data_IF_884481829196
#
_entry.id   IF_884481829196
#
_cell.length_a   1.000
_cell.length_b   1.000
_cell.length_c   1.000
_cell.angle_alpha   90.00
_cell.angle_beta   90.00
_cell.angle_gamma   90.00
#
_symmetry.space_group_name_H-M   'P 1'
#
loop_
_entity.id
_entity.type
_entity.pdbx_description
1 polymer ?
#
# COMPACT_ATOMS: atom_id res chain seq x y z
N UNK A 1 14.37 13.20 32.49
CA UNK A 1 15.66 12.58 31.52
C UNK A 1 14.76 12.19 30.43
N UNK A 2 15.17 11.99 29.03
CA UNK A 2 14.68 11.64 28.06
C UNK A 2 15.25 10.58 27.60
N UNK A 3 14.57 9.39 27.16
CA UNK A 3 15.55 8.42 26.46
C UNK A 3 14.96 8.36 24.66
N UNK A 4 15.83 8.67 23.90
CA UNK A 4 15.49 8.71 22.09
C UNK A 4 16.03 7.14 21.99
N UNK A 5 15.25 6.60 21.40
CA UNK A 5 15.30 5.54 20.36
C UNK A 5 14.94 5.74 18.79
N UNK A 6 15.81 5.14 17.83
CA UNK A 6 16.11 5.60 16.63
C UNK A 6 15.80 4.13 16.21
N UNK A 7 14.76 3.70 15.49
CA UNK A 7 14.56 2.37 14.97
C UNK A 7 14.74 2.39 13.67
N UNK A 8 15.42 1.95 12.84
CA UNK A 8 15.85 1.60 11.83
C UNK A 8 14.99 0.43 11.00
N UNK A 9 13.87 0.39 10.40
CA UNK A 9 13.25 -1.08 10.27
C UNK A 9 13.96 -0.93 8.94
N UNK A 10 14.79 -1.91 7.91
CA UNK A 10 15.37 -2.44 7.26
C UNK A 10 14.85 -2.45 5.59
N UNK A 11 14.83 -2.35 4.99
CA UNK A 11 13.80 -1.81 3.40
C UNK A 11 13.42 -3.39 3.07
N UNK A 12 13.60 -4.17 3.64
CA UNK A 12 12.87 -5.33 3.69
C UNK A 12 11.18 -5.36 4.20
N UNK A 13 10.60 -5.49 2.94
CA UNK A 13 9.31 -5.94 3.21
C UNK A 13 8.88 -7.45 4.25
N UNK A 14 8.49 -7.48 5.36
CA UNK A 14 8.17 -8.61 6.12
C UNK A 14 7.08 -9.62 5.45
N UNK A 15 5.89 -9.25 5.32
CA UNK A 15 4.95 -9.54 4.89
C UNK A 15 4.50 -10.45 3.77
N UNK A 16 4.54 -11.77 3.76
CA UNK A 16 4.26 -12.36 2.73
C UNK A 16 2.94 -11.69 2.02
N UNK A 17 2.80 -11.64 0.95
CA UNK A 17 1.64 -11.34 -0.04
C UNK A 17 0.42 -12.43 0.05
N UNK A 18 -0.76 -11.48 0.30
CA UNK A 18 -1.96 -12.48 0.67
C UNK A 18 -2.56 -12.49 -0.49
N UNK A 19 -3.36 -13.71 -0.80
CA UNK A 19 -4.40 -14.39 -2.09
C UNK A 19 -6.00 -13.47 -1.21
N UNK A 20 -6.34 -12.79 -2.46
CA UNK A 20 -7.75 -12.04 -2.39
C UNK A 20 -8.42 -12.68 -3.32
N UNK A 21 -9.78 -12.64 -2.49
CA UNK A 21 -10.59 -13.51 -4.12
C UNK A 21 -10.65 -12.27 -4.78
N UNK A 22 -11.94 -12.31 -5.97
CA UNK A 22 -12.02 -11.21 -6.66
C UNK A 22 -13.41 -10.23 -5.74
N UNK A 23 -13.99 -11.37 -5.23
CA UNK A 23 -15.36 -10.45 -4.24
C UNK A 23 -14.92 -9.84 -3.18
N UNK A 24 -13.68 -9.76 -2.56
CA UNK A 24 -12.90 -8.86 -2.09
C UNK A 24 -12.37 -8.00 -2.51
N UNK A 25 -11.27 -8.14 -3.48
CA UNK A 25 -11.11 -7.28 -4.41
C UNK A 25 -12.18 -5.85 -4.70
N UNK A 26 -13.45 -6.72 -5.30
CA UNK A 26 -14.60 -5.86 -5.76
C UNK A 26 -14.98 -4.85 -4.74
N UNK A 27 -15.17 -5.76 -3.49
CA UNK A 27 -15.87 -4.60 -2.12
C UNK A 27 -14.96 -3.62 -1.89
N UNK A 28 -13.37 -3.67 -2.04
CA UNK A 28 -12.04 -3.28 -1.08
C UNK A 28 -12.36 -1.74 -2.69
N UNK A 29 -12.52 -2.32 -4.19
CA UNK A 29 -12.40 -0.95 -5.09
C UNK A 29 -13.77 -0.43 -5.23
N UNK A 30 -14.78 -0.49 -4.68
CA UNK A 30 -15.96 0.05 -3.98
C UNK A 30 -15.91 1.49 -3.01
N UNK A 31 -15.12 0.46 -2.11
CA UNK A 31 -14.95 1.42 -0.79
C UNK A 31 -13.44 2.55 -1.13
N UNK A 32 -12.73 2.26 -1.88
CA UNK A 32 -11.85 3.09 -2.09
C UNK A 32 -12.13 4.13 -3.31
N UNK A 33 -12.99 3.75 -3.94
CA UNK A 33 -13.38 4.38 -5.02
C UNK A 33 -14.58 5.61 -4.67
N UNK A 34 -15.22 5.62 -3.25
CA UNK A 34 -16.37 6.04 -2.89
C UNK A 34 -15.55 7.31 -2.09
N UNK A 35 -14.27 6.83 -1.77
CA UNK A 35 -13.54 8.03 -0.90
C UNK A 35 -12.52 9.02 -1.68
N UNK A 36 -12.01 8.23 -2.76
CA UNK A 36 -11.35 8.69 -4.04
C UNK A 36 -9.79 8.22 -3.70
N UNK A 37 -9.60 7.05 -3.08
CA UNK A 37 -8.01 6.99 -2.48
C UNK A 37 -7.80 5.43 -3.75
N UNK A 38 -8.33 5.49 -4.48
CA UNK A 38 -7.33 5.05 -5.51
C UNK A 38 -6.30 5.77 -6.63
N UNK A 39 -5.01 4.79 -6.70
CA UNK A 39 -4.43 5.24 -7.21
C UNK A 39 -4.34 4.60 -8.58
N UNK A 40 -5.28 5.24 -9.64
CA UNK A 40 -5.19 4.38 -11.17
C UNK A 40 -4.06 5.46 -11.77
N UNK A 41 -3.40 4.21 -11.94
CA UNK A 41 -2.02 4.76 -13.43
C UNK A 41 -3.15 5.11 -14.38
N UNK A 42 -3.02 6.26 -15.35
CA UNK A 42 -3.84 6.84 -16.01
C UNK A 42 -3.37 6.05 -17.74
N UNK A 43 -1.94 5.94 -17.58
CA UNK A 43 -1.37 5.73 -18.79
C UNK A 43 -0.61 3.97 -18.81
N UNK A 44 -1.74 3.29 -18.84
CA UNK A 44 -1.09 2.36 -19.87
C UNK A 44 -1.81 0.93 -20.53
N UNK A 45 -1.95 0.81 -21.74
CA UNK A 45 -2.25 -0.58 -22.17
C UNK A 45 -3.24 -1.15 -21.54
N UNK A 46 -4.57 -1.64 -22.08
CA UNK A 46 -5.88 -2.42 -21.47
C UNK A 46 -5.31 -3.55 -21.41
N UNK A 47 -4.13 -4.23 -21.75
CA UNK A 47 -3.47 -5.69 -22.08
C UNK A 47 -2.46 -5.84 -20.64
N UNK A 48 -2.05 -4.42 -20.24
CA UNK A 48 -1.19 -4.61 -19.19
C UNK A 48 -1.49 -4.20 -17.70
N UNK A 49 -2.89 -3.42 -17.83
CA UNK A 49 -3.74 -3.44 -16.87
C UNK A 49 -4.38 -4.20 -15.47
N UNK A 50 -3.80 -5.20 -15.07
CA UNK A 50 -3.93 -6.28 -14.23
C UNK A 50 -3.21 -5.56 -12.87
N UNK A 51 -2.91 -4.77 -12.28
CA UNK A 51 -2.23 -4.70 -11.21
C UNK A 51 -2.39 -3.08 -10.79
N UNK A 52 -2.70 -2.67 -9.51
CA UNK A 52 -3.00 -1.18 -9.40
C UNK A 52 -2.58 -0.97 -7.73
N UNK A 53 -2.33 -0.06 -7.53
CA UNK A 53 -1.87 0.55 -5.95
C UNK A 53 -3.32 1.02 -5.52
N UNK A 54 -3.29 1.35 -4.25
CA UNK A 54 -4.60 1.93 -3.34
C UNK A 54 -3.77 2.45 -2.15
N UNK A 55 -4.38 3.54 -1.20
CA UNK A 55 -3.93 4.32 -0.21
C UNK A 55 -4.24 3.47 0.54
N UNK A 56 -3.90 3.14 1.83
CA UNK A 56 -4.76 2.93 3.10
C UNK A 56 -3.91 3.19 4.69
N UNK A 57 -3.38 3.77 4.59
CA UNK A 57 -3.29 4.91 5.73
C UNK A 57 -3.65 5.64 5.97
N UNK A 58 -4.76 6.51 5.24
CA UNK A 58 -6.29 7.00 5.54
C UNK A 58 -7.39 6.35 6.74
N UNK A 59 -7.28 4.80 6.54
CA UNK A 59 -8.45 4.14 6.98
C UNK A 59 -8.02 3.38 8.04
N UNK A 60 -8.89 3.29 9.31
CA UNK A 60 -9.07 2.25 10.27
C UNK A 60 -8.49 0.85 10.17
N UNK A 61 -7.65 0.19 10.68
CA UNK A 61 -6.97 -1.32 10.25
C UNK A 61 -8.45 -2.10 10.00
N UNK A 62 -9.14 -1.84 11.42
CA UNK A 62 -10.48 -2.60 11.46
C UNK A 62 -11.52 -2.78 9.94
N UNK A 63 -11.53 -1.40 9.40
CA UNK A 63 -12.40 -1.16 8.61
C UNK A 63 -11.82 -1.86 6.99
N UNK A 64 -10.48 -2.06 6.95
CA UNK A 64 -10.10 -2.43 5.72
C UNK A 64 -9.93 -3.97 6.19
N UNK A 65 -9.87 -4.33 7.37
CA UNK A 65 -9.83 -6.08 7.62
C UNK A 65 -11.39 -6.70 7.32
N UNK A 66 -11.70 -5.96 7.81
CA UNK A 66 -13.75 -6.37 7.56
C UNK A 66 -14.00 -6.69 6.24
N UNK A 67 -13.17 -6.21 5.21
CA UNK A 67 -13.75 -6.11 3.39
C UNK A 67 -12.82 -7.61 3.08
N UNK A 68 -12.14 -7.92 3.94
CA UNK A 68 -10.91 -9.31 3.92
C UNK A 68 -11.74 -10.35 4.84
N UNK A 69 -12.73 -10.25 5.54
CA UNK A 69 -13.30 -11.60 6.35
C UNK A 69 -11.91 -11.91 7.80
N UNK A 70 -11.31 -10.83 8.06
CA UNK A 70 -10.49 -10.82 9.06
C UNK A 70 -9.09 -11.60 8.61
N UNK A 71 -8.60 -11.80 7.24
CA UNK A 71 -7.64 -12.66 6.97
C UNK A 71 -6.62 -11.83 7.69
N UNK A 72 -5.88 -13.09 8.15
CA UNK A 72 -4.33 -12.66 9.00
C UNK A 72 -2.92 -12.28 8.01
N UNK A 73 -2.98 -12.72 6.92
CA UNK A 73 -2.70 -12.29 5.60
C UNK A 73 -2.58 -11.24 5.29
N UNK A 74 -3.74 -10.97 4.94
CA UNK A 74 -4.00 -8.99 4.59
C UNK A 74 -4.01 -7.96 5.55
N UNK A 75 -4.00 -8.63 7.20
CA UNK A 75 -3.47 -8.09 8.40
C UNK A 75 -2.60 -7.57 8.25
N UNK A 76 -1.32 -8.27 7.83
CA UNK A 76 -0.12 -8.05 8.26
C UNK A 76 0.37 -7.47 6.91
N UNK A 77 -0.19 -7.56 5.62
CA UNK A 77 0.70 -6.64 4.29
C UNK A 77 -0.28 -5.13 5.10
N UNK A 78 -1.42 -4.89 5.33
CA UNK A 78 -1.84 -3.76 5.64
C UNK A 78 -1.66 -2.97 6.59
N UNK A 79 -0.98 -3.76 8.07
CA UNK A 79 -0.37 -3.01 8.92
C UNK A 79 1.15 -2.73 8.89
N UNK A 80 1.51 -3.58 7.60
CA UNK A 80 3.08 -2.93 7.55
C UNK A 80 2.96 -2.34 6.72
N UNK A 81 2.33 -1.49 5.41
CA UNK A 81 2.23 -0.58 4.38
C UNK A 81 1.93 0.43 5.43
N UNK A 82 0.72 0.46 6.53
CA UNK A 82 -0.04 1.42 7.22
C UNK A 82 1.35 2.25 8.08
N UNK A 83 2.19 1.21 8.74
CA UNK A 83 3.12 1.66 9.50
C UNK A 83 4.37 1.91 8.91
N UNK A 84 5.07 1.55 7.69
CA UNK A 84 5.71 2.37 6.73
C UNK A 84 5.41 3.74 6.02
N UNK A 85 4.54 3.89 5.78
CA UNK A 85 3.72 4.97 5.08
C UNK A 85 3.60 4.76 3.83
N UNK A 86 3.16 3.39 3.38
CA UNK A 86 3.41 3.17 1.94
C UNK A 86 2.18 2.37 1.77
N UNK A 87 1.71 2.78 0.58
CA UNK A 87 0.69 2.16 -0.40
C UNK A 87 1.01 0.35 -0.30
N UNK A 88 -0.32 -0.01 -0.94
CA UNK A 88 -0.69 -1.99 -1.24
C UNK A 88 -0.54 -1.55 -2.64
N UNK A 89 -0.45 -3.06 -3.20
CA UNK A 89 -0.09 -3.44 -4.53
C UNK A 89 -1.30 -4.81 -5.21
N UNK A 90 -2.14 -4.39 -5.67
CA UNK A 90 -2.82 -5.88 -5.98
C UNK A 90 -2.24 -6.24 -6.98
N UNK A 91 -1.97 -7.69 -7.32
CA UNK A 91 -1.40 -8.09 -8.80
C UNK A 91 -1.82 -9.08 -9.01
N UNK A 92 -2.42 -9.78 -10.27
CA UNK A 92 -3.33 -10.59 -10.94
C UNK A 92 -2.32 -11.49 -11.66
N UNK A 93 -2.40 -12.45 -11.07
CA UNK A 93 -1.94 -13.85 -12.03
C UNK A 93 -2.86 -14.30 -12.96
N UNK A 94 -2.69 -13.92 -14.40
CA UNK A 94 -3.74 -14.63 -15.46
C UNK A 94 -3.52 -16.65 -15.48
N UNK A 95 -2.81 -17.02 -14.89
CA UNK A 95 -2.12 -18.71 -14.98
C UNK A 95 -3.16 -18.66 -14.42
N UNK A 96 -2.65 -18.62 -12.81
CA UNK A 96 -3.21 -18.95 -11.50
C UNK A 96 -4.46 -18.86 -11.55
N UNK A 97 -4.76 -17.67 -12.42
CA UNK A 97 -5.97 -16.59 -11.60
C UNK A 97 -5.96 -16.16 -10.21
N UNK A 98 -4.85 -16.17 -9.71
CA UNK A 98 -4.90 -15.58 -8.12
C UNK A 98 -5.00 -13.80 -8.15
N UNK A 99 -5.08 -13.64 -6.99
CA UNK A 99 -4.91 -11.85 -6.88
C UNK A 99 -4.50 -11.90 -5.49
N UNK A 100 -3.31 -11.29 -5.70
CA UNK A 100 -2.28 -11.23 -4.94
C UNK A 100 -2.02 -9.60 -4.03
N UNK A 101 -2.03 -9.37 -2.67
CA UNK A 101 -1.93 -8.41 -2.12
C UNK A 101 -1.11 -8.11 -1.32
N UNK A 102 -0.36 -7.35 -1.68
CA UNK A 102 1.30 -7.10 -0.70
C UNK A 102 1.90 -5.21 -0.70
N UNK A 103 2.54 -5.35 0.09
CA UNK A 103 3.22 -4.12 0.50
C UNK A 103 3.91 -3.66 -0.92
N UNK A 104 3.07 -2.38 -1.99
CA UNK A 104 4.12 -1.95 -2.25
C UNK A 104 5.39 -0.99 -2.18
N UNK A 105 5.64 0.08 -3.29
CA UNK A 105 6.94 0.30 -3.22
C UNK A 105 6.67 1.75 -2.82
N UNK A 106 5.56 1.92 -3.25
CA UNK A 106 5.35 3.86 -3.47
C UNK A 106 4.70 4.22 -2.28
N UNK A 107 5.47 5.40 -1.36
CA UNK A 107 4.75 6.00 -0.96
C UNK A 107 3.28 6.08 -0.48
N UNK A 108 2.47 6.30 0.54
CA UNK A 108 1.47 6.86 0.41
C UNK A 108 0.67 8.20 0.79
N UNK A 109 2.00 8.81 0.24
CA UNK A 109 1.59 10.27 -0.01
C UNK A 109 1.34 11.06 1.29
N UNK A 110 0.89 10.41 2.32
CA UNK A 110 0.75 10.61 3.43
C UNK A 110 2.24 11.74 4.07
N UNK A 111 3.44 11.55 3.72
CA UNK A 111 4.66 11.97 3.93
C UNK A 111 4.50 13.18 3.45
N UNK A 112 3.89 14.62 4.00
CA UNK A 112 4.46 16.06 3.99
C UNK A 112 5.99 15.74 4.71
N UNK A 113 6.64 14.62 4.64
CA UNK A 113 7.84 14.86 4.93
C UNK A 113 8.68 14.83 4.03
N UNK A 114 8.86 14.06 2.85
CA UNK A 114 9.87 13.90 1.94
C UNK A 114 10.01 15.27 1.30
N UNK A 115 9.22 16.21 0.97
CA UNK A 115 9.89 17.38 0.45
C UNK A 115 11.17 18.23 1.10
N UNK A 116 11.35 17.76 2.59
CA UNK A 116 12.47 18.60 3.12
C UNK A 116 13.73 18.00 3.03
N UNK A 117 14.00 16.98 2.60
CA UNK A 117 15.28 16.61 2.46
C UNK A 117 16.06 16.59 1.06
N UNK A 118 15.19 17.03 0.13
CA UNK A 118 15.83 17.78 -1.26
C UNK A 118 15.94 18.85 -1.26
N UNK A 119 15.69 19.75 -0.51
CA UNK A 119 16.07 21.15 -0.63
C UNK A 119 17.33 21.78 -0.42
N UNK A 120 18.46 21.03 0.69
CA UNK A 120 19.60 21.22 0.93
C UNK A 120 20.57 20.99 -0.20
N UNK A 121 20.65 20.68 -1.49
CA UNK A 121 21.68 20.81 -1.87
C UNK A 121 22.48 22.24 -2.47
N UNK A 122 23.31 22.64 -1.36
CA UNK A 122 23.78 23.80 -1.47
C UNK A 122 24.88 24.01 -2.96
N UNK A 123 24.74 25.28 -2.91
CA UNK A 123 25.80 25.65 -3.95
C UNK A 123 26.80 25.82 -3.50
N UNK A 124 28.01 25.36 -4.41
CA UNK A 124 29.04 25.42 -3.75
C UNK A 124 30.07 25.95 -5.43
N UNK A 125 30.26 27.40 -4.93
CA UNK A 125 31.04 28.43 -6.22
C UNK A 125 32.65 27.94 -6.17
#
# INVERSE_FOLDING_TARGET
>A
MSITFFLSAGAQRDAKPATVTARQLAAFRAFARERGELLDHDDEDPLVACSFEARVCPWSLASICALFDYDEGVIAVVEEAQFRGLNVRFDRDDATRSISLCVASTPDGSDRQSRAARGLGIAST
#
